data_IF_655041237742
#
_entry.id   IF_655041237742
#
_cell.length_a   1.000
_cell.length_b   1.000
_cell.length_c   1.000
_cell.angle_alpha   90.00
_cell.angle_beta   90.00
_cell.angle_gamma   90.00
#
_symmetry.space_group_name_H-M   'P 1'
#
loop_
_entity.id
_entity.type
_entity.pdbx_description
1 polymer ?
#
# COMPACT_ATOMS: atom_id res chain seq x y z
N UNK A 1 36.71 10.10 -14.89
CA UNK A 1 35.18 10.21 -14.49
C UNK A 1 34.78 10.57 -13.43
N UNK A 2 33.52 11.46 -13.39
CA UNK A 2 32.91 12.42 -12.93
C UNK A 2 32.25 11.59 -11.54
N UNK A 3 32.98 11.80 -10.09
CA UNK A 3 32.57 10.70 -8.75
C UNK A 3 30.96 11.70 -8.59
N UNK A 4 30.09 10.74 -9.08
CA UNK A 4 28.13 11.01 -8.60
C UNK A 4 28.52 10.59 -7.14
N UNK A 5 28.80 11.83 -6.60
CA UNK A 5 28.68 12.03 -4.67
C UNK A 5 27.02 12.08 -4.57
N UNK A 6 26.67 11.08 -4.12
CA UNK A 6 25.50 11.00 -3.77
C UNK A 6 24.97 11.18 -2.28
N UNK A 7 25.06 12.42 -1.90
CA UNK A 7 24.79 13.16 -0.49
C UNK A 7 23.11 12.36 -0.12
N UNK A 8 23.88 11.31 1.00
CA UNK A 8 22.80 10.34 1.62
C UNK A 8 22.29 11.26 2.81
N UNK A 9 21.12 12.25 2.80
CA UNK A 9 20.57 12.80 3.67
C UNK A 9 19.49 11.54 4.01
N UNK A 10 19.92 10.58 5.14
CA UNK A 10 19.13 9.26 5.58
C UNK A 10 17.88 10.69 6.33
N UNK A 11 17.30 9.90 6.71
CA UNK A 11 16.25 10.24 8.57
C UNK A 11 17.24 10.31 9.18
N UNK A 12 17.03 11.18 10.30
CA UNK A 12 17.82 11.10 11.51
C UNK A 12 17.15 9.48 12.52
N UNK A 13 18.08 8.68 12.97
CA UNK A 13 17.48 7.35 13.32
C UNK A 13 16.95 7.86 14.84
N UNK A 14 16.23 6.91 14.95
CA UNK A 14 14.97 7.20 16.26
C UNK A 14 15.98 6.82 17.51
N UNK A 15 16.90 5.57 17.12
CA UNK A 15 17.89 5.83 18.33
C UNK A 15 18.78 4.81 18.23
N UNK A 16 19.63 4.47 19.35
CA UNK A 16 20.93 4.25 18.62
C UNK A 16 20.91 2.58 18.84
N UNK A 17 21.22 2.03 17.15
CA UNK A 17 21.10 0.55 17.22
C UNK A 17 21.52 -0.19 18.35
N UNK A 18 22.49 0.08 19.29
CA UNK A 18 23.15 -1.03 19.77
C UNK A 18 22.32 -1.25 20.95
N UNK A 19 22.33 0.11 22.01
CA UNK A 19 21.59 0.14 23.00
C UNK A 19 20.26 1.28 23.52
N UNK A 20 19.94 1.01 21.64
CA UNK A 20 18.61 1.71 22.37
C UNK A 20 17.76 3.16 22.79
N UNK A 21 19.02 3.44 23.25
CA UNK A 21 19.06 5.03 23.50
C UNK A 21 18.77 6.30 22.74
N UNK A 22 18.01 7.27 22.80
CA UNK A 22 18.02 8.46 22.15
C UNK A 22 19.05 9.51 22.18
N UNK A 23 19.86 9.29 22.88
CA UNK A 23 20.88 10.37 23.37
C UNK A 23 22.15 10.02 22.53
N UNK A 24 22.37 10.77 21.36
CA UNK A 24 23.28 10.72 20.31
C UNK A 24 23.29 12.14 19.65
N UNK A 25 25.03 12.41 19.19
CA UNK A 25 24.82 13.87 18.46
C UNK A 25 25.45 12.97 17.16
N UNK A 26 25.68 14.24 15.91
CA UNK A 26 26.09 14.26 14.57
C UNK A 26 27.87 14.13 14.79
N UNK A 27 28.51 12.71 14.35
CA UNK A 27 30.03 12.94 14.65
C UNK A 27 30.39 13.25 13.15
N UNK A 28 29.81 14.03 12.08
CA UNK A 28 30.73 14.02 10.97
C UNK A 28 29.84 13.11 9.85
N UNK A 29 30.42 12.97 8.86
CA UNK A 29 30.29 12.28 7.83
C UNK A 29 31.09 11.11 7.08
N UNK A 30 30.79 9.95 6.54
CA UNK A 30 31.92 8.60 6.72
C UNK A 30 31.93 8.44 4.65
N UNK A 31 32.35 9.06 4.19
CA UNK A 31 32.63 9.01 2.36
C UNK A 31 32.96 7.37 2.36
N UNK A 32 31.74 7.23 1.49
CA UNK A 32 31.66 5.49 1.33
C UNK A 32 32.23 5.20 -0.76
N UNK A 33 32.82 4.35 -0.85
CA UNK A 33 32.54 4.33 -2.67
C UNK A 33 31.79 5.24 -3.09
N UNK A 34 30.36 4.83 -3.22
CA UNK A 34 29.29 5.60 -3.63
C UNK A 34 28.45 6.32 -2.94
N UNK A 35 28.39 6.57 -1.88
CA UNK A 35 27.40 7.43 -1.03
C UNK A 35 28.43 8.33 -0.12
N UNK A 36 27.95 9.08 0.41
CA UNK A 36 28.60 10.01 2.00
C UNK A 36 27.33 9.99 2.83
N UNK A 37 27.37 9.05 4.28
CA UNK A 37 26.51 8.80 5.07
C UNK A 37 26.58 9.72 6.41
N UNK A 38 25.86 10.54 7.22
CA UNK A 38 25.63 10.75 8.11
C UNK A 38 26.76 10.05 9.25
N UNK A 39 27.69 10.47 10.15
CA UNK A 39 27.37 9.32 11.64
C UNK A 39 26.84 9.83 12.55
N UNK A 40 26.88 9.44 13.39
CA UNK A 40 26.10 9.17 14.85
C UNK A 40 27.08 8.84 16.02
N UNK A 41 27.06 9.28 17.08
CA UNK A 41 27.97 8.81 18.39
C UNK A 41 26.87 8.67 19.37
N UNK A 42 27.02 7.29 19.66
CA UNK A 42 25.96 7.79 21.10
C UNK A 42 26.59 7.91 22.41
N UNK A 43 25.56 8.60 22.89
CA UNK A 43 26.73 9.52 23.95
C UNK A 43 26.40 8.38 25.39
N UNK A 44 25.94 7.55 25.54
CA UNK A 44 25.47 6.65 26.66
C UNK A 44 27.16 6.15 27.09
N UNK A 45 27.09 6.43 28.24
CA UNK A 45 28.87 5.75 28.45
C UNK A 45 29.07 4.44 28.51
N UNK A 46 28.03 3.94 28.51
CA UNK A 46 28.27 2.07 28.39
C UNK A 46 28.87 1.69 27.11
N UNK A 47 27.83 2.47 25.96
CA UNK A 47 27.29 1.61 24.88
C UNK A 47 28.91 2.72 23.81
N UNK A 48 28.94 3.99 24.13
CA UNK A 48 30.19 4.73 23.36
C UNK A 48 30.18 4.93 21.38
N UNK A 49 29.11 3.78 21.13
CA UNK A 49 29.81 3.51 19.71
C UNK A 49 28.65 4.38 18.59
N UNK A 50 30.08 4.45 17.36
CA UNK A 50 29.59 5.46 16.11
C UNK A 50 28.76 4.17 15.36
N UNK A 51 27.79 5.11 14.64
CA UNK A 51 26.72 4.44 13.77
C UNK A 51 26.04 5.04 13.35
N UNK A 52 25.30 4.66 11.68
CA UNK A 52 25.02 5.36 10.60
C UNK A 52 23.75 5.05 10.74
N UNK A 53 23.03 6.41 10.28
CA UNK A 53 21.00 5.59 10.05
C UNK A 53 21.06 4.89 8.87
N UNK A 54 21.69 4.27 8.50
CA UNK A 54 21.56 3.05 7.75
C UNK A 54 20.87 1.82 8.33
N UNK A 55 19.73 1.52 8.13
CA UNK A 55 18.87 0.24 8.25
C UNK A 55 20.19 -1.10 8.80
N UNK A 56 20.58 -1.18 7.11
CA UNK A 56 20.73 -1.87 6.48
C UNK A 56 22.73 -2.43 6.45
N UNK A 57 23.03 -2.64 8.02
CA UNK A 57 24.18 -2.89 7.78
C UNK A 57 24.80 -4.05 7.34
N UNK A 58 26.33 -3.69 6.60
CA UNK A 58 27.57 -4.24 5.45
C UNK A 58 26.75 -4.28 4.38
N UNK A 59 26.02 -3.54 3.22
CA UNK A 59 26.16 -2.80 2.48
C UNK A 59 27.06 -1.94 1.42
N UNK A 60 27.85 -2.20 0.23
CA UNK A 60 28.42 -1.16 -0.21
C UNK A 60 27.50 -0.32 -0.87
N UNK A 61 26.36 -1.00 -1.81
CA UNK A 61 25.00 -0.09 -2.38
C UNK A 61 24.06 0.53 -1.16
N UNK A 62 24.23 2.18 -1.96
CA UNK A 62 22.63 2.35 -1.34
C UNK A 62 21.86 1.83 -1.46
N UNK A 63 20.66 1.72 -0.53
CA UNK A 63 18.99 1.13 -0.36
C UNK A 63 18.68 1.40 -1.65
N UNK A 64 18.25 2.66 -2.26
CA UNK A 64 17.42 2.34 -3.42
C UNK A 64 18.06 1.76 -4.71
N UNK A 65 19.34 1.29 -4.89
CA UNK A 65 20.00 0.44 -5.78
C UNK A 65 19.24 -0.93 -5.52
N UNK A 66 19.53 -1.79 -4.13
CA UNK A 66 19.37 -2.80 -3.87
C UNK A 66 17.42 -2.92 -4.38
N UNK A 67 16.72 -1.40 -3.53
CA UNK A 67 15.22 -2.10 -3.96
C UNK A 67 14.98 -1.74 -5.61
N UNK A 68 15.65 -1.24 -6.26
CA UNK A 68 15.45 -0.87 -7.82
C UNK A 68 16.07 -2.69 -8.36
N UNK A 69 17.10 -2.97 -7.95
CA UNK A 69 17.75 -4.10 -8.58
C UNK A 69 16.38 -5.47 -7.94
N UNK A 70 16.30 -5.60 -6.68
CA UNK A 70 15.00 -6.70 -6.61
C UNK A 70 13.94 -6.56 -7.53
N UNK A 71 13.19 -5.37 -7.63
CA UNK A 71 12.21 -4.87 -8.44
C UNK A 71 12.19 -5.89 -10.03
N UNK A 72 13.33 -5.17 -10.18
CA UNK A 72 13.49 -5.57 -12.00
C UNK A 72 13.53 -6.92 -11.90
N UNK A 73 14.26 -8.01 -10.65
CA UNK A 73 14.21 -9.03 -10.88
C UNK A 73 12.69 -9.79 -10.69
N UNK A 74 12.42 -9.00 -9.63
CA UNK A 74 10.86 -9.70 -9.61
C UNK A 74 10.58 -9.85 -10.88
N UNK A 75 10.19 -8.37 -11.42
CA UNK A 75 9.22 -8.39 -12.96
C UNK A 75 9.52 -9.22 -14.02
N UNK A 76 10.81 -10.49 -13.91
CA UNK A 76 10.79 -11.62 -14.76
C UNK A 76 12.24 -11.17 -15.79
N UNK A 77 13.02 -9.94 -15.48
CA UNK A 77 14.33 -9.76 -16.17
C UNK A 77 15.36 -11.24 -15.47
N UNK A 78 16.21 -11.30 -16.24
CA UNK A 78 17.05 -12.06 -15.46
C UNK A 78 18.51 -11.19 -15.13
N UNK A 79 19.14 -11.83 -14.51
CA UNK A 79 20.26 -11.12 -13.42
C UNK A 79 21.30 -9.97 -14.40
N UNK A 80 21.71 -10.74 -15.42
CA UNK A 80 22.12 -9.46 -16.27
C UNK A 80 21.71 -8.74 -17.07
N UNK A 81 20.64 -8.78 -17.33
CA UNK A 81 19.34 -7.32 -17.65
C UNK A 81 19.04 -6.65 -16.66
N UNK A 82 19.25 -7.37 -15.52
CA UNK A 82 18.44 -6.57 -14.43
C UNK A 82 19.97 -5.41 -14.11
N UNK A 83 21.17 -6.03 -14.03
CA UNK A 83 22.23 -5.16 -13.83
C UNK A 83 22.47 -4.14 -14.86
N UNK A 84 22.29 -4.29 -15.87
CA UNK A 84 22.44 -3.48 -17.52
C UNK A 84 21.53 -2.76 -17.06
N UNK A 85 19.85 -2.84 -16.45
CA UNK A 85 19.32 -1.35 -16.46
C UNK A 85 19.26 -1.01 -15.09
N UNK A 86 19.73 -1.65 -13.76
CA UNK A 86 20.63 -0.55 -12.63
C UNK A 86 21.47 0.07 -13.25
N UNK A 87 22.65 -0.26 -14.13
CA UNK A 87 23.72 0.28 -14.54
C UNK A 87 23.60 1.76 -15.23
N UNK A 88 22.54 1.09 -16.07
CA UNK A 88 21.69 2.55 -17.40
C UNK A 88 20.82 3.62 -16.25
N UNK A 89 20.42 3.24 -15.54
CA UNK A 89 19.49 4.03 -14.32
C UNK A 89 20.74 4.76 -13.27
N UNK A 90 21.74 4.10 -12.73
CA UNK A 90 22.30 4.91 -11.30
C UNK A 90 23.88 4.94 -12.43
N UNK A 91 23.87 4.65 -13.15
CA UNK A 91 25.50 4.80 -13.56
C UNK A 91 26.88 3.61 -13.16
N UNK A 92 25.56 3.22 -11.99
CA UNK A 92 26.54 1.84 -11.02
C UNK A 92 25.82 0.77 -10.73
N UNK A 93 25.93 -0.74 -10.67
CA UNK A 93 25.17 -1.47 -10.60
C UNK A 93 26.27 -2.70 -9.88
N UNK A 94 25.16 -3.46 -9.01
CA UNK A 94 25.79 -4.53 -8.70
C UNK A 94 26.88 -5.71 -9.59
N UNK A 95 27.04 -6.48 -9.34
CA UNK A 95 27.29 -8.17 -10.13
C UNK A 95 26.34 -8.96 -9.75
N UNK A 96 26.47 -9.84 -10.56
CA UNK A 96 25.44 -10.82 -10.73
C UNK A 96 25.82 -11.80 -9.70
N UNK A 97 26.70 -11.95 -9.01
CA UNK A 97 26.71 -13.02 -7.44
C UNK A 97 25.92 -12.05 -6.28
N UNK A 98 26.32 -10.63 -6.26
CA UNK A 98 26.02 -9.62 -5.30
C UNK A 98 24.44 -9.32 -5.80
N UNK A 99 23.57 -9.51 -6.48
CA UNK A 99 22.07 -9.42 -6.99
C UNK A 99 21.58 -10.76 -6.34
N UNK A 100 22.17 -11.99 -6.78
CA UNK A 100 21.91 -12.88 -6.83
C UNK A 100 21.79 -13.19 -5.46
N UNK A 101 22.82 -13.00 -4.04
CA UNK A 101 22.99 -12.99 -2.56
C UNK A 101 22.09 -12.15 -2.19
N UNK A 102 20.94 -11.14 -2.88
CA UNK A 102 20.21 -9.51 -2.30
C UNK A 102 19.03 -10.35 -2.48
N UNK A 103 18.59 -11.32 -3.97
CA UNK A 103 17.56 -12.26 -3.95
C UNK A 103 16.84 -13.35 -2.79
N UNK A 104 18.70 -13.83 -2.51
CA UNK A 104 18.13 -15.08 -1.28
C UNK A 104 17.98 -14.45 0.08
N UNK A 105 18.32 -13.36 0.09
CA UNK A 105 18.51 -12.56 1.26
C UNK A 105 17.13 -11.77 1.33
N UNK A 106 16.79 -11.48 0.89
CA UNK A 106 15.39 -10.49 0.72
C UNK A 106 14.09 -11.16 0.25
N UNK A 107 14.32 -12.41 -0.21
CA UNK A 107 13.42 -13.46 -0.15
C UNK A 107 12.37 -13.51 0.46
N UNK A 108 12.51 -13.33 2.22
CA UNK A 108 11.20 -13.33 2.61
C UNK A 108 10.49 -12.17 2.75
N UNK A 109 10.92 -11.17 2.45
CA UNK A 109 10.51 -9.78 2.63
C UNK A 109 9.84 -9.75 0.78
N UNK A 110 10.14 -10.09 -0.50
CA UNK A 110 10.14 -10.06 -1.87
C UNK A 110 8.85 -11.39 -2.13
N UNK A 111 7.91 -11.84 -1.22
CA UNK A 111 7.92 -12.65 -1.60
C UNK A 111 6.85 -12.91 -2.96
N UNK A 112 7.03 -11.83 -3.96
CA UNK A 112 6.48 -12.55 -5.09
C UNK A 112 7.56 -13.47 -5.81
N UNK A 113 8.89 -13.22 -5.70
CA UNK A 113 9.62 -14.09 -5.89
C UNK A 113 9.20 -16.06 -6.09
N UNK A 114 8.40 -16.06 -5.30
CA UNK A 114 7.69 -17.25 -5.82
C UNK A 114 6.53 -17.63 -6.36
N UNK A 115 6.04 -16.53 -7.08
CA UNK A 115 5.26 -16.84 -7.87
C UNK A 115 5.86 -16.30 -9.47
N UNK A 116 7.38 -16.04 -9.50
CA UNK A 116 7.95 -15.70 -10.40
C UNK A 116 8.55 -16.53 -11.22
N UNK A 117 8.96 -18.13 -11.37
CA UNK A 117 8.86 -18.98 -11.78
C UNK A 117 7.69 -19.22 -13.09
N UNK A 118 6.55 -19.08 -12.64
CA UNK A 118 5.47 -19.16 -13.12
C UNK A 118 4.56 -18.32 -14.10
N UNK A 119 5.18 -16.93 -13.31
CA UNK A 119 5.06 -15.36 -14.32
C UNK A 119 5.80 -14.92 -15.70
N UNK A 120 7.33 -15.57 -15.32
CA UNK A 120 8.13 -15.85 -16.36
C UNK A 120 7.54 -16.46 -17.81
N UNK A 121 7.30 -17.33 -17.69
CA UNK A 121 6.73 -18.30 -18.93
C UNK A 121 5.37 -17.46 -19.36
N UNK A 122 4.38 -16.57 -18.47
CA UNK A 122 3.29 -16.02 -19.14
C UNK A 122 3.10 -14.65 -19.53
N UNK A 123 4.02 -14.22 -19.11
CA UNK A 123 4.41 -12.73 -19.72
C UNK A 123 6.02 -12.36 -20.04
N UNK A 124 6.23 -11.77 -20.55
CA UNK A 124 7.97 -10.95 -20.73
C UNK A 124 7.59 -10.31 -19.68
N UNK A 125 8.71 -9.48 -19.43
CA UNK A 125 9.53 -8.82 -17.98
C UNK A 125 8.88 -7.37 -18.48
N UNK A 126 8.17 -7.05 -19.78
CA UNK A 126 8.01 -5.39 -20.02
C UNK A 126 6.42 -5.65 -19.42
N UNK A 127 5.67 -6.57 -20.20
CA UNK A 127 4.34 -7.13 -19.92
C UNK A 127 4.20 -7.08 -18.84
N UNK A 128 4.35 -7.60 -18.11
CA UNK A 128 4.25 -8.06 -16.23
C UNK A 128 3.03 -7.15 -15.65
N UNK A 129 4.01 -6.03 -15.29
CA UNK A 129 2.96 -4.55 -15.05
C UNK A 129 2.72 -3.81 -16.45
N UNK A 130 1.30 -3.58 -16.36
CA UNK A 130 0.75 -2.62 -17.62
C UNK A 130 1.38 -0.86 -16.36
N UNK A 131 1.31 -0.25 -16.68
CA UNK A 131 1.55 1.21 -16.45
C UNK A 131 0.78 2.33 -17.47
N UNK A 132 -0.30 2.99 -16.76
CA UNK A 132 -0.76 3.70 -17.48
C UNK A 132 -0.85 5.00 -16.83
N UNK A 133 -0.72 6.69 -17.60
CA UNK A 133 -0.17 7.91 -16.92
C UNK A 133 -2.00 8.51 -17.16
N UNK A 134 -2.39 8.68 -16.09
CA UNK A 134 -4.05 8.97 -15.88
C UNK A 134 -3.88 10.85 -15.71
N UNK A 135 -4.61 11.95 -16.00
CA UNK A 135 -4.60 13.33 -16.09
C UNK A 135 -5.65 13.39 -15.16
N UNK A 136 -6.15 13.43 -13.83
CA UNK A 136 -7.45 13.54 -13.08
C UNK A 136 -7.04 14.53 -12.10
N UNK A 137 -7.41 15.91 -12.67
CA UNK A 137 -7.22 16.59 -12.04
C UNK A 137 -5.09 17.00 -11.37
N UNK A 138 -4.84 15.80 -11.33
CA UNK A 138 -3.22 15.39 -10.38
C UNK A 138 -3.28 14.45 -11.35
N UNK A 139 -1.92 13.74 -11.52
CA UNK A 139 -0.84 13.34 -12.19
C UNK A 139 -1.15 11.72 -11.44
N UNK A 140 -1.54 10.88 -11.73
CA UNK A 140 -1.82 9.41 -11.26
C UNK A 140 -1.14 8.38 -12.24
N UNK A 141 -0.67 7.18 -11.38
CA UNK A 141 0.00 5.97 -11.94
C UNK A 141 -0.60 4.89 -11.30
N UNK A 142 -1.58 4.58 -12.41
CA UNK A 142 -2.31 3.25 -12.43
C UNK A 142 -1.32 2.59 -12.81
N UNK A 143 -1.07 1.32 -12.10
CA UNK A 143 -0.07 0.29 -12.65
C UNK A 143 -1.35 -1.24 -12.26
N UNK A 144 -1.11 -2.17 -13.12
CA UNK A 144 -1.80 -3.71 -13.22
C UNK A 144 -0.85 -4.55 -13.64
N UNK A 145 -0.86 -5.49 -12.45
CA UNK A 145 0.25 -6.68 -12.67
C UNK A 145 -0.59 -8.04 -12.77
N UNK A 146 -0.46 -8.30 -14.09
CA UNK A 146 -1.42 -8.79 -15.18
C UNK A 146 -1.14 -11.07 -14.63
N UNK A 147 0.51 -11.12 -14.39
CA UNK A 147 0.48 -12.45 -14.07
C UNK A 147 0.22 -12.64 -12.53
N UNK A 148 0.70 -11.75 -11.73
CA UNK A 148 -0.63 -11.71 -10.83
C UNK A 148 -1.34 -12.24 -10.16
N UNK A 149 -2.38 -11.24 -10.78
CA UNK A 149 -3.83 -11.56 -10.68
C UNK A 149 -4.01 -13.32 -11.21
N UNK A 150 -3.51 -13.58 -12.41
CA UNK A 150 -4.28 -14.57 -13.43
C UNK A 150 -4.05 -15.65 -12.26
N UNK A 151 -2.64 -15.95 -11.80
CA UNK A 151 -1.83 -16.90 -11.23
C UNK A 151 -3.02 -16.77 -10.07
N UNK A 152 -3.33 -15.73 -9.56
CA UNK A 152 -4.19 -15.38 -7.60
C UNK A 152 -5.30 -15.88 -8.10
N UNK A 153 -6.27 -15.92 -9.09
CA UNK A 153 -7.33 -16.76 -9.39
C UNK A 153 -7.36 -17.94 -9.84
N UNK A 154 -6.34 -18.79 -10.05
CA UNK A 154 -6.39 -20.26 -9.88
C UNK A 154 -6.43 -20.58 -8.75
N UNK A 155 -5.96 -20.05 -7.29
CA UNK A 155 -6.35 -20.21 -6.38
C UNK A 155 -7.66 -20.58 -6.15
N UNK A 156 -8.25 -21.61 -5.01
CA UNK A 156 -9.29 -22.35 -5.51
C UNK A 156 -10.21 -21.09 -4.36
N UNK A 157 -9.53 -20.33 -3.47
CA UNK A 157 -10.53 -19.25 -2.35
C UNK A 157 -10.82 -17.80 -3.00
N UNK A 158 -10.01 -17.93 -4.73
CA UNK A 158 -10.24 -16.39 -5.21
C UNK A 158 -10.56 -16.47 -6.75
N UNK A 159 -11.24 -17.91 -7.11
CA UNK A 159 -11.75 -17.63 -8.45
C UNK A 159 -13.02 -16.73 -8.95
N UNK A 160 -14.16 -16.48 -7.31
CA UNK A 160 -15.32 -15.86 -8.01
C UNK A 160 -14.44 -14.30 -8.00
N UNK A 161 -13.15 -14.01 -8.23
CA UNK A 161 -12.70 -12.81 -8.18
C UNK A 161 -12.38 -12.34 -9.76
N UNK A 162 -13.05 -13.49 -10.71
CA UNK A 162 -12.81 -12.68 -12.14
C UNK A 162 -13.18 -11.14 -12.82
N UNK A 163 -14.15 -10.54 -11.78
CA UNK A 163 -15.11 -9.38 -12.27
C UNK A 163 -13.78 -8.40 -11.95
N UNK A 164 -13.25 -8.61 -10.88
CA UNK A 164 -12.26 -7.33 -10.48
C UNK A 164 -10.77 -7.46 -11.56
N UNK A 165 -10.23 -8.91 -11.85
CA UNK A 165 -9.69 -8.91 -12.87
C UNK A 165 -9.99 -8.03 -14.45
N UNK A 166 -11.36 -8.47 -14.61
CA UNK A 166 -12.08 -7.84 -15.58
C UNK A 166 -11.78 -6.33 -15.79
N UNK A 167 -12.61 -5.66 -14.57
CA UNK A 167 -12.56 -4.52 -14.14
C UNK A 167 -10.52 -3.57 -14.53
N UNK A 168 -9.53 -4.78 -13.99
CA UNK A 168 -8.29 -4.06 -14.04
C UNK A 168 -7.78 -4.20 -15.11
N UNK A 169 -8.24 -5.00 -15.99
CA UNK A 169 -7.85 -4.84 -17.66
C UNK A 169 -8.11 -4.25 -18.46
N UNK A 170 -9.47 -3.34 -17.67
CA UNK A 170 -10.42 -2.61 -19.16
C UNK A 170 -9.99 -1.20 -18.61
N UNK A 171 -8.97 -0.69 -17.27
CA UNK A 171 -9.13 0.69 -16.97
C UNK A 171 -8.52 1.82 -17.78
N UNK A 172 -7.54 1.02 -18.39
CA UNK A 172 -6.41 1.57 -19.20
C UNK A 172 -7.57 1.88 -20.68
N UNK A 173 -8.60 1.58 -21.08
CA UNK A 173 -9.18 1.68 -22.04
C UNK A 173 -10.51 2.47 -22.20
N UNK A 174 -11.21 2.10 -20.64
CA UNK A 174 -12.50 2.30 -20.59
C UNK A 174 -12.50 3.37 -19.31
N UNK A 175 -11.85 3.73 -18.51
CA UNK A 175 -11.46 4.82 -17.42
C UNK A 175 -12.67 6.27 -18.19
N UNK A 176 -13.27 6.86 -17.89
CA UNK A 176 -14.37 7.82 -17.98
C UNK A 176 -13.54 9.41 -17.57
N UNK A 177 -12.23 9.46 -18.04
CA UNK A 177 -11.38 10.60 -17.55
C UNK A 177 -12.13 11.84 -16.93
N UNK A 178 -13.05 12.29 -18.09
CA UNK A 178 -14.04 13.35 -18.05
C UNK A 178 -14.66 13.19 -16.45
N UNK A 179 -14.77 12.25 -15.96
CA UNK A 179 -15.38 12.32 -14.99
C UNK A 179 -14.92 12.14 -13.70
N UNK A 180 -13.33 12.26 -13.76
CA UNK A 180 -12.09 12.83 -12.88
C UNK A 180 -12.21 14.00 -12.45
N UNK A 181 -11.98 15.00 -13.90
CA UNK A 181 -12.33 16.38 -13.89
C UNK A 181 -13.49 16.97 -13.00
N UNK A 182 -14.91 16.50 -13.19
CA UNK A 182 -16.08 16.77 -13.02
C UNK A 182 -16.59 16.49 -11.79
N UNK A 183 -16.13 15.04 -11.46
CA UNK A 183 -16.54 14.61 -9.96
C UNK A 183 -16.17 15.16 -8.78
N UNK A 184 -17.16 15.07 -7.39
CA UNK A 184 -16.25 15.66 -6.50
C UNK A 184 -15.69 14.35 -6.35
N UNK A 185 -14.35 14.70 -5.20
CA UNK A 185 -13.28 13.57 -4.24
C UNK A 185 -13.66 12.80 -3.12
N UNK A 186 -13.90 11.58 -3.32
CA UNK A 186 -14.32 10.86 -2.32
C UNK A 186 -13.81 10.94 -0.82
N UNK A 187 -12.43 11.69 -0.95
CA UNK A 187 -11.98 12.05 -0.13
C UNK A 187 -12.00 13.30 1.00
N UNK A 188 -13.05 14.28 0.18
CA UNK A 188 -13.37 15.55 0.34
C UNK A 188 -15.11 14.93 1.27
N UNK A 189 -15.51 13.86 1.19
CA UNK A 189 -16.69 13.58 1.60
C UNK A 189 -16.86 13.78 3.15
N UNK A 190 -17.75 13.90 3.23
CA UNK A 190 -18.30 13.65 4.91
C UNK A 190 -19.77 13.09 4.91
N UNK A 191 -19.78 11.73 5.33
CA UNK A 191 -20.75 11.13 5.28
C UNK A 191 -21.20 11.06 6.88
N UNK A 192 -22.79 10.06 7.01
CA UNK A 192 -23.63 9.40 8.20
C UNK A 192 -23.02 8.12 8.28
N UNK A 193 -21.73 7.57 7.78
CA UNK A 193 -21.05 6.34 8.04
C UNK A 193 -21.56 6.04 9.60
N UNK A 194 -21.55 5.07 9.78
CA UNK A 194 -21.44 4.30 11.16
C UNK A 194 -19.83 4.20 11.66
N UNK A 195 -19.18 4.87 12.65
CA UNK A 195 -18.26 4.09 13.33
C UNK A 195 -17.68 2.96 13.09
N UNK A 196 -16.74 2.38 12.54
CA UNK A 196 -16.80 0.85 12.12
C UNK A 196 -16.93 0.59 13.89
N UNK A 197 -17.56 -1.12 13.59
CA UNK A 197 -17.78 -1.56 15.13
C UNK A 197 -16.93 -1.91 15.34
N UNK A 198 -16.08 -2.78 14.68
CA UNK A 198 -14.89 -3.00 14.86
C UNK A 198 -14.01 -2.84 14.05
N UNK A 199 -12.42 -1.63 14.49
CA UNK A 199 -11.06 -1.58 14.21
C UNK A 199 -9.89 -2.78 14.56
N UNK A 200 -9.37 -3.91 13.58
CA UNK A 200 -8.50 -4.58 14.05
C UNK A 200 -6.89 -3.97 13.99
N UNK A 201 -6.53 -3.63 14.93
CA UNK A 201 -4.94 -3.34 14.70
C UNK A 201 -3.92 -4.55 15.01
N UNK A 202 -3.23 -4.71 13.73
CA UNK A 202 -2.53 -5.55 13.42
C UNK A 202 -0.86 -5.43 13.73
N UNK A 203 -0.14 -6.07 14.54
CA UNK A 203 1.14 -6.17 15.03
C UNK A 203 2.28 -6.18 13.58
N UNK A 204 3.39 -6.27 13.46
CA UNK A 204 4.26 -6.37 12.19
C UNK A 204 3.72 -7.24 10.82
N UNK A 205 2.41 -6.45 10.79
CA UNK A 205 1.92 -6.32 9.25
C UNK A 205 2.73 -6.23 8.41
N UNK A 206 3.18 -7.63 7.40
CA UNK A 206 3.90 -7.30 6.04
C UNK A 206 4.02 -6.31 5.17
N UNK A 207 2.88 -5.69 5.09
CA UNK A 207 2.70 -4.37 4.78
C UNK A 207 3.85 -3.42 5.43
N UNK A 208 3.66 -3.43 6.78
CA UNK A 208 4.50 -2.30 8.09
C UNK A 208 5.63 -2.44 7.53
N UNK A 209 6.56 -4.18 7.28
CA UNK A 209 7.40 -4.69 6.94
C UNK A 209 8.48 -3.99 5.83
N UNK A 210 7.59 -3.93 4.17
CA UNK A 210 7.70 -3.36 3.05
C UNK A 210 7.32 -1.91 3.31
N UNK A 211 6.71 -1.27 3.49
CA UNK A 211 6.80 0.31 3.95
C UNK A 211 8.19 0.82 4.64
N UNK A 212 8.74 0.11 6.10
CA UNK A 212 9.60 0.56 6.89
C UNK A 212 10.78 -0.02 5.63
N UNK A 213 10.83 -1.13 5.44
CA UNK A 213 12.38 -1.34 3.67
C UNK A 213 12.73 -0.12 3.03
N UNK A 214 11.23 0.43 2.43
CA UNK A 214 11.24 1.03 1.29
C UNK A 214 11.44 2.65 1.70
N UNK A 215 10.76 2.84 2.49
CA UNK A 215 10.45 4.38 2.63
C UNK A 215 11.76 4.79 3.51
N UNK A 216 12.65 4.10 3.85
CA UNK A 216 14.35 4.18 4.76
C UNK A 216 15.30 4.79 3.30
N UNK A 217 14.46 4.20 2.11
CA UNK A 217 15.33 4.92 1.41
C UNK A 217 14.93 6.40 0.27
N UNK A 218 13.56 6.26 0.90
CA UNK A 218 13.27 7.65 0.54
C UNK A 218 13.58 9.03 1.09
N UNK A 219 13.75 9.71 0.01
CA UNK A 219 14.42 11.41 0.82
C UNK A 219 12.98 12.57 0.91
N UNK A 220 12.58 12.05 -0.31
CA UNK A 220 11.26 12.94 -0.52
C UNK A 220 9.67 12.58 0.25
N UNK A 221 9.56 13.37 0.52
CA UNK A 221 8.29 12.74 0.99
C UNK A 221 6.77 13.17 0.47
N UNK A 222 7.20 13.94 -1.05
CA UNK A 222 6.09 13.42 -2.16
C UNK A 222 6.50 12.80 -2.83
N UNK A 223 7.58 11.84 -2.86
CA UNK A 223 7.78 10.80 -3.49
C UNK A 223 7.40 9.42 -2.79
N UNK A 224 7.00 8.97 -1.47
CA UNK A 224 6.64 7.95 -0.45
C UNK A 224 5.82 7.21 -1.09
N UNK A 225 4.50 7.41 -1.47
CA UNK A 225 3.36 6.94 -2.46
C UNK A 225 3.99 5.98 -3.35
N UNK A 226 4.75 7.05 -4.30
CA UNK A 226 4.74 6.38 -5.70
C UNK A 226 6.06 5.57 -5.44
N UNK A 227 6.85 5.28 -4.67
CA UNK A 227 7.81 4.03 -4.10
C UNK A 227 7.67 3.20 -3.76
N UNK A 228 6.57 3.45 -2.56
CA UNK A 228 6.44 2.18 -1.71
C UNK A 228 5.34 1.73 -2.67
N UNK A 229 3.88 2.23 -3.78
CA UNK A 229 3.33 1.66 -4.70
C UNK A 229 4.09 0.65 -5.30
N UNK A 230 5.58 1.28 -6.06
CA UNK A 230 6.37 0.66 -7.24
C UNK A 230 6.86 -0.90 -6.79
N UNK A 231 7.45 -0.38 -5.37
CA UNK A 231 8.03 -1.79 -5.02
C UNK A 231 6.71 -2.51 -4.53
N UNK A 232 6.17 -2.36 -3.85
CA UNK A 232 4.63 -3.42 -3.72
C UNK A 232 4.09 -4.26 -4.78
N UNK A 233 3.49 -3.06 -5.55
CA UNK A 233 3.58 -4.28 -7.01
C UNK A 233 4.00 -4.82 -7.83
N UNK A 234 5.71 -4.79 -7.42
CA UNK A 234 6.88 -5.77 -7.96
C UNK A 234 7.11 -6.80 -7.26
N UNK A 235 7.37 -6.20 -5.79
CA UNK A 235 7.55 -7.27 -4.82
C UNK A 235 6.84 -7.99 -3.99
N UNK A 236 5.61 -8.17 -3.58
CA UNK A 236 4.56 -8.82 -2.56
C UNK A 236 4.42 -9.70 -3.53
N UNK A 237 3.21 -10.59 -2.81
CA UNK A 237 2.37 -11.74 -3.09
C UNK A 237 0.98 -11.42 -3.97
N UNK A 238 0.69 -9.97 -3.20
CA UNK A 238 -0.82 -10.15 -2.93
C UNK A 238 -1.42 -8.28 -3.63
N UNK A 239 -0.22 -7.49 -3.95
CA UNK A 239 -0.62 -6.03 -4.32
C UNK A 239 -0.74 -6.64 -6.16
N UNK A 240 -1.89 -6.34 -6.94
CA UNK A 240 -2.35 -6.87 -8.43
C UNK A 240 -2.30 -5.17 -9.06
N UNK A 241 -2.90 -4.15 -8.10
CA UNK A 241 -2.81 -3.28 -8.48
C UNK A 241 -2.75 -1.94 -7.74
N UNK A 242 -2.34 -0.58 -8.29
CA UNK A 242 -2.15 0.24 -7.47
C UNK A 242 -2.60 1.86 -8.35
N UNK A 243 -2.85 3.10 -7.44
CA UNK A 243 -3.92 3.84 -8.26
C UNK A 243 -4.65 3.96 -9.12
N UNK A 244 -5.90 2.69 -8.90
CA UNK A 244 -6.71 2.57 -9.45
C UNK A 244 -8.03 3.53 -9.16
N UNK A 245 -8.53 3.90 -10.32
CA UNK A 245 -8.77 4.51 -10.67
C UNK A 245 -11.21 4.37 -10.40
N UNK A 246 -11.34 4.79 -9.07
CA UNK A 246 -12.88 4.56 -9.39
C UNK A 246 -14.10 5.90 -9.15
N UNK A 247 -15.09 5.17 -9.53
CA UNK A 247 -16.29 6.42 -9.16
C UNK A 247 -17.47 5.80 -9.19
N UNK A 248 -18.70 6.73 -8.71
CA UNK A 248 -19.74 6.09 -8.56
C UNK A 248 -20.88 7.03 -8.34
N UNK A 249 -21.82 7.21 -8.95
CA UNK A 249 -22.71 7.62 -9.25
C UNK A 249 -23.76 7.88 -8.32
N UNK A 250 -24.73 9.31 -8.60
CA UNK A 250 -25.80 9.73 -7.45
C UNK A 250 -26.56 8.07 -7.31
N UNK A 251 -27.44 7.67 -8.92
CA UNK A 251 -28.11 6.42 -8.68
C UNK A 251 -27.56 5.31 -8.40
N UNK A 252 -26.50 5.32 -8.49
CA UNK A 252 -25.94 4.09 -7.58
C UNK A 252 -26.13 4.29 -5.95
N UNK A 253 -25.80 5.12 -5.45
CA UNK A 253 -25.99 5.34 -4.43
C UNK A 253 -27.73 5.43 -3.63
N UNK A 254 -28.54 5.78 -4.59
CA UNK A 254 -29.94 5.99 -4.04
C UNK A 254 -30.16 4.59 -4.16
N UNK A 255 -29.50 3.82 -5.16
CA UNK A 255 -29.76 2.03 -4.98
C UNK A 255 -29.46 1.28 -4.07
N UNK A 256 -28.19 1.67 -3.70
CA UNK A 256 -27.42 1.22 -2.49
C UNK A 256 -28.51 1.52 -1.22
N UNK A 257 -28.78 2.94 -0.70
CA UNK A 257 -30.01 2.89 0.48
C UNK A 257 -31.21 2.69 0.06
N UNK A 258 -31.90 2.48 -1.20
CA UNK A 258 -33.10 1.90 -1.31
C UNK A 258 -33.20 0.45 -1.09
N UNK A 259 -32.52 0.10 -2.14
CA UNK A 259 -32.65 -1.62 -2.40
C UNK A 259 -31.61 -2.54 -1.24
N UNK A 260 -30.51 -2.06 -0.55
CA UNK A 260 -30.24 -2.63 0.05
C UNK A 260 -29.48 -2.22 1.18
N UNK A 261 -30.61 -1.08 1.70
CA UNK A 261 -30.65 -0.60 2.93
C UNK A 261 -29.13 -0.11 3.79
N UNK A 262 -28.32 0.75 2.55
CA UNK A 262 -27.42 1.24 3.55
C UNK A 262 -27.65 2.97 3.93
N UNK A 263 -26.79 2.97 4.97
CA UNK A 263 -26.69 4.31 5.61
C UNK A 263 -25.85 5.42 5.19
N UNK A 264 -26.30 5.95 3.79
CA UNK A 264 -24.99 6.65 3.59
C UNK A 264 -25.20 7.91 4.24
N UNK A 265 -26.19 8.70 3.51
CA UNK A 265 -26.58 10.31 3.41
C UNK A 265 -27.78 10.42 4.52
N UNK A 266 -28.16 11.91 4.49
CA UNK A 266 -28.79 12.15 5.46
C UNK A 266 -29.58 13.27 4.72
N UNK A 267 -30.77 12.33 4.34
CA UNK A 267 -31.87 12.81 3.58
C UNK A 267 -31.92 12.91 2.40
N UNK A 268 -30.79 12.36 1.85
CA UNK A 268 -30.21 12.70 0.07
C UNK A 268 -29.21 13.75 0.48
N UNK A 269 -28.41 14.15 1.13
CA UNK A 269 -27.22 15.31 1.84
C UNK A 269 -26.60 14.16 2.12
N UNK A 270 -24.88 15.21 2.04
CA UNK A 270 -23.66 15.20 2.47
C UNK A 270 -22.77 16.22 3.12
N UNK A 271 -22.00 16.01 3.91
CA UNK A 271 -21.13 16.80 4.06
C UNK A 271 -19.90 16.93 3.13
N UNK A 272 -19.17 17.98 2.35
CA UNK A 272 -18.31 18.49 1.97
C UNK A 272 -16.98 19.01 2.60
N UNK A 273 -16.25 18.45 2.70
CA UNK A 273 -15.06 19.15 3.11
C UNK A 273 -14.91 21.12 2.94
N UNK A 274 -14.74 21.47 3.77
CA UNK A 274 -14.48 23.32 3.93
C UNK A 274 -15.75 24.13 3.40
N UNK A 275 -17.10 23.12 2.85
CA UNK A 275 -18.08 23.41 3.19
C UNK A 275 -19.22 23.36 4.53
N UNK A 276 -19.42 24.61 5.16
CA UNK A 276 -20.18 24.47 6.70
C UNK A 276 -21.78 24.22 6.61
N UNK A 277 -22.22 24.26 5.04
CA UNK A 277 -23.84 23.61 4.77
C UNK A 277 -23.67 22.09 4.46
N UNK A 278 -25.04 21.30 4.94
CA UNK A 278 -25.20 19.79 4.19
C UNK A 278 -25.65 20.30 2.78
N UNK A 279 -24.90 19.45 1.65
CA UNK A 279 -25.05 19.69 0.36
C UNK A 279 -26.02 18.62 -0.22
N UNK A 280 -26.56 18.72 -1.31
CA UNK A 280 -27.67 17.55 -2.01
C UNK A 280 -26.26 16.64 -2.21
N UNK A 281 -26.66 15.72 -2.56
CA UNK A 281 -25.75 14.53 -2.66
C UNK A 281 -25.25 14.67 -4.34
N UNK A 282 -23.99 14.90 -4.93
CA UNK A 282 -22.81 15.38 -6.04
C UNK A 282 -23.41 14.10 -6.82
N UNK A 283 -23.65 14.53 -8.24
CA UNK A 283 -24.19 13.54 -9.52
C UNK A 283 -22.87 12.57 -9.58
N UNK A 284 -22.14 12.80 -9.11
CA UNK A 284 -20.42 11.60 -9.27
C UNK A 284 -19.82 12.52 -8.18
N UNK A 285 -19.11 11.21 -7.66
CA UNK A 285 -18.16 11.26 -6.79
C UNK A 285 -16.98 10.43 -7.51
N UNK A 286 -15.53 10.83 -7.55
CA UNK A 286 -14.36 9.79 -7.56
C UNK A 286 -13.16 9.77 -7.26
N UNK A 287 -12.50 8.70 -7.19
CA UNK A 287 -11.04 8.75 -6.86
C UNK A 287 -10.27 7.81 -6.77
N UNK A 288 -9.19 7.55 -6.18
CA UNK A 288 -7.89 6.46 -6.78
C UNK A 288 -7.77 5.59 -5.57
N UNK A 289 -7.95 4.45 -5.34
CA UNK A 289 -7.38 3.18 -4.67
C UNK A 289 -5.12 3.41 -4.24
N UNK A 290 -4.80 3.65 -3.32
CA UNK A 290 -3.63 3.15 -3.21
C UNK A 290 -2.98 1.91 -3.90
N UNK A 291 -3.59 1.09 -2.97
CA UNK A 291 -3.31 -0.46 -3.26
C UNK A 291 -4.53 -1.25 -3.16
N UNK A 292 -4.80 -2.34 -4.40
CA UNK A 292 -5.82 -3.51 -4.43
C UNK A 292 -4.92 -4.62 -4.16
N UNK A 293 -5.33 -5.10 -3.71
CA UNK A 293 -4.68 -6.65 -2.71
C UNK A 293 -5.58 -8.00 -2.90
N UNK A 294 -5.27 -9.34 -3.43
CA UNK A 294 -5.92 -10.47 -3.28
C UNK A 294 -5.31 -11.25 -2.58
N UNK A 295 -5.78 -11.33 -1.44
CA UNK A 295 -5.27 -12.31 -0.29
C UNK A 295 -6.52 -12.88 0.83
N UNK A 296 -5.96 -13.89 1.64
CA UNK A 296 -7.10 -14.93 2.44
C UNK A 296 -9.11 -14.56 1.92
N UNK A 297 -8.91 -14.94 0.55
CA UNK A 297 -10.40 -15.11 0.05
C UNK A 297 -11.21 -14.15 0.26
N UNK A 298 -9.85 -12.44 0.51
CA UNK A 298 -10.54 -11.56 0.37
C UNK A 298 -9.82 -10.31 -0.53
N UNK A 299 -11.06 -8.89 -1.41
CA UNK A 299 -9.84 -8.22 -1.92
C UNK A 299 -9.62 -6.99 -1.05
N UNK A 300 -8.76 -6.66 -0.73
CA UNK A 300 -8.29 -5.69 0.29
C UNK A 300 -7.84 -4.03 -0.27
N UNK A 301 -8.19 -3.05 0.34
CA UNK A 301 -8.62 -1.95 -0.50
C UNK A 301 -7.21 -1.05 0.36
N UNK A 302 -6.38 -0.70 0.35
CA UNK A 302 -5.25 -0.12 1.02
C UNK A 302 -4.99 1.40 1.12
N UNK A 303 -4.52 2.10 1.92
CA UNK A 303 -4.19 3.33 2.09
C UNK A 303 -2.77 3.68 2.67
N UNK A 304 -2.01 3.80 2.38
CA UNK A 304 -0.87 4.83 2.99
C UNK A 304 -1.30 5.97 3.89
N UNK A 305 -0.89 5.69 4.86
CA UNK A 305 -0.81 6.94 6.32
C UNK A 305 0.48 7.12 6.37
N UNK A 306 1.09 8.38 6.41
CA UNK A 306 2.23 8.65 7.44
C UNK A 306 2.08 8.55 8.95
N UNK A 307 0.73 8.67 8.97
CA UNK A 307 0.69 8.55 10.62
C UNK A 307 -0.76 8.20 10.88
N UNK A 308 -0.77 6.23 10.57
CA UNK A 308 -1.63 5.63 10.62
C UNK A 308 -2.70 5.67 11.79
N UNK A 309 -1.79 5.75 12.88
CA UNK A 309 -2.61 5.84 14.23
C UNK A 309 -3.12 6.87 14.58
N UNK A 310 -2.72 8.26 13.91
CA UNK A 310 -3.53 9.77 14.14
C UNK A 310 -4.84 9.69 12.90
N UNK A 311 -4.95 9.03 11.88
CA UNK A 311 -5.23 8.99 10.79
C UNK A 311 -6.61 8.13 10.68
N UNK A 312 -7.19 8.27 10.77
CA UNK A 312 -8.70 7.11 10.47
C UNK A 312 -9.41 7.52 8.91
N UNK A 313 -9.20 6.72 8.02
CA UNK A 313 -9.37 7.03 6.12
C UNK A 313 -10.90 6.06 6.11
N UNK A 314 -11.38 5.57 7.32
CA UNK A 314 -13.04 4.66 7.33
C UNK A 314 -13.76 5.19 6.44
N UNK A 315 -13.88 6.53 6.08
CA UNK A 315 -15.27 7.39 4.86
C UNK A 315 -14.66 6.89 3.91
N UNK A 316 -13.33 7.21 3.62
CA UNK A 316 -12.93 7.01 2.44
C UNK A 316 -12.53 5.80 1.72
N UNK A 317 -12.18 4.96 2.65
CA UNK A 317 -11.75 3.81 1.85
C UNK A 317 -13.28 2.87 2.14
N UNK A 318 -14.03 3.49 2.62
CA UNK A 318 -15.94 2.55 2.48
C UNK A 318 -15.99 3.21 1.39
N UNK A 319 -15.86 4.56 0.87
CA UNK A 319 -15.97 4.97 -0.73
C UNK A 319 -15.90 4.46 -1.37
N UNK A 320 -14.72 4.02 -1.95
CA UNK A 320 -13.58 3.17 -2.65
C UNK A 320 -14.32 1.84 -2.75
N UNK A 321 -14.35 1.38 -1.42
CA UNK A 321 -14.92 -0.07 -1.11
C UNK A 321 -16.52 -0.27 -1.92
N UNK A 322 -17.45 0.93 -1.98
CA UNK A 322 -19.06 0.89 -2.59
C UNK A 322 -18.72 1.10 -4.16
N UNK A 323 -18.12 2.47 -4.62
CA UNK A 323 -17.46 1.67 -5.30
C UNK A 323 -16.90 1.09 -6.34
N UNK A 324 -16.00 0.30 -6.20
CA UNK A 324 -15.67 -0.78 -6.06
C UNK A 324 -16.64 -1.88 -6.32
N UNK A 325 -17.18 -1.78 -5.71
CA UNK A 325 -18.27 -3.10 -5.44
C UNK A 325 -19.61 -2.92 -7.03
N UNK A 326 -19.95 -1.19 -7.28
CA UNK A 326 -20.59 -1.13 -8.45
C UNK A 326 -19.78 -1.57 -9.46
N UNK A 327 -18.34 -1.15 -9.66
CA UNK A 327 -17.84 -1.39 -10.90
C UNK A 327 -17.15 -2.61 -11.56
N UNK A 328 -17.72 -3.41 -9.94
CA UNK A 328 -17.28 -4.87 -10.20
C UNK A 328 -17.93 -6.15 -10.54
N UNK A 329 -19.17 -5.62 -9.96
CA UNK A 329 -20.73 -6.41 -9.78
C UNK A 329 -20.65 -7.22 -8.30
N UNK A 330 -19.02 -7.24 -7.51
CA UNK A 330 -18.80 -7.97 -6.99
C UNK A 330 -19.76 -7.31 -5.30
N UNK A 331 -19.90 -8.07 -4.45
CA UNK A 331 -20.48 -8.13 -3.23
C UNK A 331 -19.77 -7.17 -1.88
N UNK A 332 -20.29 -6.45 -1.41
CA UNK A 332 -19.24 -5.30 -0.47
C UNK A 332 -18.66 -6.36 0.43
N UNK A 333 -19.29 -7.39 0.82
CA UNK A 333 -18.56 -8.15 2.14
C UNK A 333 -17.17 -8.58 1.73
N UNK A 334 -17.19 -8.94 0.42
CA UNK A 334 -16.20 -9.57 -0.39
C UNK A 334 -14.53 -8.35 -0.29
N UNK A 335 -15.06 -7.34 0.25
CA UNK A 335 -14.14 -6.60 0.04
C UNK A 335 -13.78 -6.06 1.63
N UNK A 336 -12.61 -5.53 2.05
CA UNK A 336 -11.86 -5.38 3.49
C UNK A 336 -10.95 -4.30 2.99
N UNK A 337 -10.62 -3.16 4.09
CA UNK A 337 -10.09 -1.91 3.91
C UNK A 337 -9.39 -1.63 4.79
N UNK A 338 -8.37 -1.22 4.34
CA UNK A 338 -6.79 -1.01 5.88
C UNK A 338 -6.48 0.27 5.61
N UNK A 339 -5.62 0.62 6.55
CA UNK A 339 -4.52 1.66 6.11
C UNK A 339 -3.41 1.42 6.85
N UNK A 340 -2.09 1.98 7.02
CA UNK A 340 -0.93 1.78 7.75
C UNK A 340 -0.01 2.96 6.87
N UNK A 341 0.80 3.26 8.33
CA UNK A 341 2.39 2.96 7.84
C UNK A 341 3.53 2.53 8.28
N UNK A 342 4.47 2.71 8.33
CA UNK A 342 5.66 1.88 8.89
C UNK A 342 5.67 1.17 10.23
N UNK A 343 5.06 1.54 10.84
CA UNK A 343 4.70 0.78 12.23
C UNK A 343 3.37 0.16 12.48
N UNK A 344 2.25 1.27 12.05
CA UNK A 344 0.89 0.82 12.50
C UNK A 344 0.03 0.05 11.01
N UNK A 345 -0.68 -0.73 11.52
CA UNK A 345 -1.41 -1.56 10.16
C UNK A 345 -3.16 -1.46 10.50
N UNK A 346 -4.26 -0.98 10.42
CA UNK A 346 -5.41 -1.23 10.60
C UNK A 346 -6.25 -1.55 9.56
N UNK A 347 -7.17 -2.42 10.05
CA UNK A 347 -8.50 -2.81 8.81
C UNK A 347 -9.28 -3.14 9.47
N UNK A 348 -10.42 -2.70 8.63
CA UNK A 348 -11.72 -3.12 8.92
C UNK A 348 -12.85 -3.54 7.69
N UNK A 349 -13.73 -3.90 8.08
CA UNK A 349 -15.19 -4.12 6.90
C UNK A 349 -15.86 -3.13 6.19
N UNK A 350 -15.96 -2.66 4.99
CA UNK A 350 -16.79 -1.37 4.78
C UNK A 350 -18.38 -1.75 5.24
N UNK A 351 -18.81 -2.85 4.84
CA UNK A 351 -19.92 -3.45 5.29
C UNK A 351 -20.63 -3.30 6.24
N UNK A 352 -19.80 -3.49 7.47
CA UNK A 352 -20.18 -2.98 8.93
C UNK A 352 -20.30 -1.09 9.26
N UNK A 353 -19.81 -0.47 8.00
CA UNK A 353 -19.60 0.84 8.52
C UNK A 353 -21.06 1.50 7.77
N UNK A 354 -21.67 0.53 6.85
CA UNK A 354 -23.23 1.30 6.12
C UNK A 354 -23.95 0.45 6.58
N UNK A 355 -24.00 -0.67 7.21
CA UNK A 355 -25.17 -1.09 7.17
C UNK A 355 -24.93 -1.52 8.94
N UNK A 356 -25.94 -1.06 9.62
CA UNK A 356 -25.67 -1.61 11.16
C UNK A 356 -26.64 -2.69 11.15
N UNK A 357 -25.73 -3.71 12.22
CA UNK A 357 -25.77 -5.08 12.53
C UNK A 357 -27.38 -5.17 13.25
N UNK A 358 -28.35 -5.42 13.08
CA UNK A 358 -29.43 -5.79 13.84
C UNK A 358 -28.64 -6.79 15.20
N UNK A 359 -28.62 -6.00 16.25
CA UNK A 359 -28.73 -7.14 17.37
C UNK A 359 -27.53 -6.53 18.66
N UNK A 360 -28.05 -6.86 19.91
CA UNK A 360 -26.86 -6.69 21.31
C UNK A 360 -26.14 -7.88 21.36
N UNK A 361 -25.53 -8.37 20.43
CA UNK A 361 -25.25 -9.87 20.76
C UNK A 361 -23.72 -9.26 21.09
N UNK A 362 -23.00 -10.00 21.76
CA UNK A 362 -21.22 -9.19 21.98
C UNK A 362 -21.23 -10.67 20.51
N UNK A 363 -19.77 -9.56 20.31
CA UNK A 363 -19.11 -10.81 18.80
C UNK A 363 -17.98 -11.42 19.66
N UNK A 364 -18.35 -12.94 18.98
CA UNK A 364 -17.27 -14.06 19.94
C UNK A 364 -16.01 -13.49 18.73
N UNK A 365 -14.94 -13.40 18.36
CA UNK A 365 -13.74 -13.18 17.65
C UNK A 365 -12.76 -14.35 18.01
N UNK A 366 -12.86 -15.12 16.82
CA UNK A 366 -12.62 -16.45 17.01
C UNK A 366 -10.28 -16.15 16.58
N UNK A 367 -9.79 -16.95 17.06
CA UNK A 367 -8.52 -16.60 16.72
C UNK A 367 -8.14 -17.72 16.04
N UNK A 368 -7.07 -17.99 15.36
CA UNK A 368 -6.26 -19.10 14.78
C UNK A 368 -5.86 -20.06 15.89
N UNK A 369 -5.66 -20.11 17.23
CA UNK A 369 -5.29 -20.69 18.10
C UNK A 369 -6.68 -21.33 18.49
N UNK A 370 -8.09 -21.23 17.95
CA UNK A 370 -8.69 -21.75 18.65
C UNK A 370 -9.47 -20.56 19.77
N UNK A 371 -8.93 -19.71 20.62
CA UNK A 371 -9.42 -19.24 21.99
C UNK A 371 -10.04 -18.05 21.05
N UNK A 372 -11.38 -17.86 22.38
CA UNK A 372 -12.57 -17.25 22.04
C UNK A 372 -12.43 -16.26 22.54
N UNK A 373 -12.35 -14.64 22.16
CA UNK A 373 -12.44 -13.82 23.45
C UNK A 373 -13.94 -12.61 22.81
N UNK A 374 -14.47 -12.52 23.98
CA UNK A 374 -15.81 -11.39 24.13
C UNK A 374 -14.72 -10.04 23.72
N UNK A 375 -15.57 -9.13 22.59
CA UNK A 375 -14.84 -7.96 22.46
C UNK A 375 -16.25 -7.18 23.22
N UNK A 376 -15.45 -5.73 23.83
CA UNK A 376 -17.00 -4.43 23.69
C UNK A 376 -16.90 -3.61 22.08
N UNK A 377 -17.92 -3.13 22.09
CA UNK A 377 -18.21 -2.58 20.80
C UNK A 377 -17.59 -1.51 20.51
N UNK A 378 -16.50 -1.29 21.00
CA UNK A 378 -15.60 0.16 21.27
C UNK A 378 -14.29 -0.09 21.05
N UNK A 379 -13.82 -1.27 21.07
CA UNK A 379 -12.57 -1.68 21.49
C UNK A 379 -11.74 -1.89 19.98
N UNK A 380 -10.39 -1.37 20.03
CA UNK A 380 -9.20 -1.94 18.73
C UNK A 380 -8.99 -2.86 19.46
N UNK A 381 -8.78 -4.23 18.72
CA UNK A 381 -8.66 -5.49 18.94
C UNK A 381 -7.03 -5.45 18.31
N UNK A 382 -5.98 -5.74 19.45
CA UNK A 382 -4.03 -5.82 19.24
C UNK A 382 -4.38 -7.23 18.88
N UNK A 383 -3.85 -7.52 18.16
CA UNK A 383 -3.66 -9.20 17.55
C UNK A 383 -2.23 -9.45 17.89
N UNK A 384 -1.73 -10.27 18.31
CA UNK A 384 -0.16 -10.28 18.56
C UNK A 384 0.57 -11.10 17.67
#
# INVERSE_FOLDING_TARGET
>A
MPKIKIKNELREPESCPHCQTKDFVKRGVRKNKLEIVQLYLCKNPECGKTFTAKEVKGKHFPLNIVIESLSYYNLGFNFQQTCSLVRQKFKVAPDVETLSRWTEEYKMLCRYERLRPYAVKMFRPKDTVETVTMAHRQIFRFRFHRAKIALMLEEFGNRYFGPLKEYLENVSSETPHQYFQQGERMSDIRSKFNKADMIVKVKNNYANRLAKFVLTAVRNNKDRHEQLQRFMIANDSCTVATEVPVYIRKEDIEYMENELGFKITEDGKIKIKGRKKLMKMPKLLTGHIDFVQVRNGSIHLLDYKPKASKEKPIEQLTWYAMAMSRLTGLRLFEFKCGWFDEKDYFEFYPLHVVKKLKGKKKRKVYYRSGAVAEVPKKDIIKIV
#
